data_IF_795238871098
#
_entry.id   IF_795238871098
#
_cell.length_a   1.000
_cell.length_b   1.000
_cell.length_c   1.000
_cell.angle_alpha   90.00
_cell.angle_beta   90.00
_cell.angle_gamma   90.00
#
_symmetry.space_group_name_H-M   'P 1'
#
loop_
_entity.id
_entity.type
_entity.pdbx_description
1 polymer ?
#
# COMPACT_ATOMS: atom_id res chain seq x y z
N UNK A 1 -8.77 4.01 30.50
CA UNK A 1 -8.72 4.08 29.08
C UNK A 1 -8.34 5.53 28.42
N UNK A 2 -8.23 5.78 27.75
CA UNK A 2 -6.99 7.22 27.11
C UNK A 2 -7.71 6.64 25.24
N UNK A 3 -8.16 8.15 24.94
CA UNK A 3 -8.99 8.04 23.79
C UNK A 3 -8.64 9.18 22.76
N UNK A 4 -7.73 8.80 21.31
CA UNK A 4 -7.93 10.25 20.65
C UNK A 4 -8.45 10.10 19.91
N UNK A 5 -8.90 11.26 19.27
CA UNK A 5 -9.77 11.54 18.38
C UNK A 5 -9.25 12.06 16.75
N UNK A 6 -9.72 11.40 15.73
CA UNK A 6 -9.16 12.27 14.54
C UNK A 6 -10.19 12.73 14.03
N UNK A 7 -10.25 14.33 14.25
CA UNK A 7 -11.25 15.06 13.50
C UNK A 7 -10.83 15.32 12.40
N UNK A 8 -12.01 15.05 11.06
CA UNK A 8 -11.37 15.40 9.12
C UNK A 8 -12.82 16.40 8.91
N UNK A 9 -12.65 17.37 9.19
CA UNK A 9 -13.16 18.75 8.66
C UNK A 9 -14.12 18.64 6.64
N UNK A 10 -12.68 17.96 6.24
CA UNK A 10 -13.47 18.22 4.47
C UNK A 10 -12.76 17.26 4.21
N UNK A 11 -12.94 16.00 4.77
CA UNK A 11 -12.96 14.30 4.20
C UNK A 11 -13.02 14.19 2.94
N UNK A 12 -14.76 14.62 2.35
CA UNK A 12 -14.58 14.13 1.56
C UNK A 12 -14.34 15.54 -0.09
N UNK A 13 -13.61 16.50 0.44
CA UNK A 13 -12.53 17.49 -0.54
C UNK A 13 -11.56 17.29 -0.69
N UNK A 14 -10.71 16.73 0.95
CA UNK A 14 -9.43 16.01 0.55
C UNK A 14 -9.38 14.82 -0.35
N UNK A 15 -10.51 13.83 0.25
CA UNK A 15 -9.94 12.57 -0.57
C UNK A 15 -10.05 13.10 -2.43
N UNK A 16 -10.67 13.75 -2.56
CA UNK A 16 -11.21 14.80 -4.46
C UNK A 16 -9.61 15.11 -4.04
N UNK A 17 -8.98 16.41 -3.74
CA UNK A 17 -7.57 17.11 -3.83
C UNK A 17 -6.39 15.95 -3.72
N UNK A 18 -6.15 15.21 -3.17
CA UNK A 18 -5.31 14.27 -3.04
C UNK A 18 -4.89 13.32 -4.21
N UNK A 19 -6.52 12.97 -4.89
CA UNK A 19 -6.36 12.74 -6.09
C UNK A 19 -5.98 13.24 -7.55
N UNK A 20 -5.20 14.66 -7.14
CA UNK A 20 -5.52 15.85 -8.39
C UNK A 20 -3.49 15.53 -8.70
N UNK A 21 -3.32 16.22 -9.52
CA UNK A 21 -2.03 16.33 -10.15
C UNK A 21 -1.57 17.75 -9.60
N UNK A 22 -3.08 18.85 -9.73
CA UNK A 22 -2.53 19.90 -9.00
C UNK A 22 -3.41 20.66 -7.79
N UNK A 23 -3.12 20.24 -6.92
CA UNK A 23 -4.32 20.32 -5.79
C UNK A 23 -4.59 21.72 -5.37
N UNK A 24 -3.59 22.70 -6.34
CA UNK A 24 -3.58 24.36 -6.01
C UNK A 24 -5.11 25.14 -6.75
N UNK A 25 -5.66 24.10 -7.86
CA UNK A 25 -6.54 24.99 -8.52
C UNK A 25 -7.51 24.82 -7.75
N UNK A 26 -8.34 26.29 -7.75
CA UNK A 26 -9.63 26.29 -7.14
C UNK A 26 -10.43 25.11 -7.21
N UNK A 27 -11.08 24.32 -6.41
CA UNK A 27 -12.22 22.84 -6.79
C UNK A 27 -13.23 23.93 -5.95
N UNK A 28 -14.44 23.27 -6.22
CA UNK A 28 -15.67 22.88 -5.23
C UNK A 28 -16.15 21.37 -5.76
N UNK A 29 -16.92 21.08 -4.38
CA UNK A 29 -18.03 19.86 -4.19
C UNK A 29 -19.09 19.91 -4.32
N UNK A 30 -19.93 19.52 -5.18
CA UNK A 30 -21.42 20.31 -5.80
C UNK A 30 -22.18 18.99 -4.70
N UNK A 31 -23.40 19.66 -4.81
CA UNK A 31 -24.44 19.13 -4.08
C UNK A 31 -25.39 19.12 -4.52
N UNK A 32 -26.80 18.47 -4.82
CA UNK A 32 -28.23 18.67 -4.78
C UNK A 32 -28.87 18.63 -6.43
N UNK A 33 -29.66 18.52 -6.87
CA UNK A 33 -30.68 18.14 -7.97
C UNK A 33 -30.28 19.32 -9.23
N UNK A 34 -29.19 18.67 -10.53
CA UNK A 34 -29.38 19.79 -11.48
C UNK A 34 -28.98 20.98 -11.74
N UNK A 35 -30.65 21.35 -11.59
CA UNK A 35 -31.22 22.72 -11.53
C UNK A 35 -31.08 23.50 -10.38
N UNK A 36 -30.50 22.82 -9.31
CA UNK A 36 -29.99 23.72 -8.28
C UNK A 36 -29.25 22.87 -7.80
N UNK A 37 -27.90 22.82 -8.09
CA UNK A 37 -26.93 22.91 -7.56
C UNK A 37 -25.89 23.53 -6.43
N UNK A 38 -25.84 23.36 -5.22
CA UNK A 38 -24.86 24.08 -4.73
C UNK A 38 -23.46 23.71 -3.90
N UNK A 39 -22.60 24.55 -3.58
CA UNK A 39 -21.33 24.39 -3.20
C UNK A 39 -21.09 23.62 -1.93
N UNK A 40 -21.15 21.98 -2.01
CA UNK A 40 -21.16 21.37 -0.17
C UNK A 40 -19.85 22.21 0.67
N UNK A 41 -18.69 21.71 -0.37
CA UNK A 41 -17.19 21.77 0.15
C UNK A 41 -16.92 22.83 -1.14
N UNK A 42 -15.72 23.62 -0.65
CA UNK A 42 -14.98 24.06 -1.18
C UNK A 42 -13.38 24.54 -1.06
N UNK A 43 -12.26 24.47 -1.82
CA UNK A 43 -11.22 23.99 -1.35
C UNK A 43 -10.34 25.50 -1.21
N UNK A 44 -9.51 25.85 -0.20
CA UNK A 44 -8.93 26.62 0.34
C UNK A 44 -8.36 28.17 -1.24
N UNK A 45 -8.36 27.74 -2.25
CA UNK A 45 -7.91 28.15 -3.08
C UNK A 45 -9.18 28.86 -3.60
N UNK A 46 -10.50 27.99 -3.86
CA UNK A 46 -11.16 28.53 -4.27
C UNK A 46 -11.89 29.45 -3.25
N UNK A 47 -11.70 29.05 -1.66
CA UNK A 47 -12.36 29.83 -0.26
C UNK A 47 -11.25 31.02 -0.38
N UNK A 48 -10.08 31.64 -1.02
CA UNK A 48 -9.52 32.84 -1.23
C UNK A 48 -9.70 33.66 -2.45
N UNK A 49 -10.70 32.52 -3.32
CA UNK A 49 -11.37 33.34 -4.46
C UNK A 49 -13.12 33.75 -4.25
N UNK A 50 -13.01 33.80 -2.92
CA UNK A 50 -14.43 34.34 -2.59
C UNK A 50 -15.49 33.32 -2.78
N UNK A 51 -15.17 32.21 -2.66
CA UNK A 51 -16.54 31.44 -2.67
C UNK A 51 -16.74 30.79 -1.50
N UNK A 52 -17.88 30.30 -1.14
CA UNK A 52 -18.37 29.61 0.28
C UNK A 52 -19.41 28.07 -0.14
N UNK A 53 -19.47 27.48 1.06
CA UNK A 53 -20.34 26.38 0.75
C UNK A 53 -21.55 26.76 1.31
N UNK A 54 -22.68 26.47 0.14
CA UNK A 54 -23.84 26.83 0.17
C UNK A 54 -24.48 27.79 -1.18
N UNK A 55 -23.37 28.53 -1.75
CA UNK A 55 -23.40 29.51 -2.58
C UNK A 55 -23.99 28.47 -3.91
N UNK A 56 -24.85 29.01 -5.00
CA UNK A 56 -24.95 28.28 -6.18
C UNK A 56 -24.20 28.12 -7.43
N UNK A 57 -24.00 27.54 -7.97
CA UNK A 57 -23.32 26.99 -9.23
C UNK A 57 -23.03 28.35 -10.02
N UNK A 58 -23.89 28.54 -10.43
CA UNK A 58 -23.82 29.67 -11.43
C UNK A 58 -23.29 31.14 -10.90
N UNK A 59 -23.55 30.90 -9.39
CA UNK A 59 -22.99 32.21 -9.03
C UNK A 59 -21.32 32.22 -8.69
N UNK A 60 -21.18 30.80 -8.30
CA UNK A 60 -19.67 30.23 -8.19
C UNK A 60 -19.01 30.67 -9.30
N UNK A 61 -19.44 30.46 -10.40
CA UNK A 61 -18.71 30.32 -11.95
C UNK A 61 -18.97 31.97 -12.53
N UNK A 62 -19.28 32.71 -11.67
CA UNK A 62 -19.11 33.82 -12.33
C UNK A 62 -17.80 34.36 -11.39
N UNK A 63 -17.57 34.07 -10.56
CA UNK A 63 -16.28 34.58 -9.87
C UNK A 63 -15.27 33.76 -9.97
N UNK A 64 -15.08 32.96 -10.36
CA UNK A 64 -14.24 31.68 -10.67
C UNK A 64 -14.32 31.05 -12.07
N UNK A 65 -13.33 31.57 -13.19
CA UNK A 65 -14.00 30.87 -14.65
C UNK A 65 -13.21 29.50 -14.43
N UNK A 66 -12.11 29.63 -14.04
CA UNK A 66 -11.13 27.70 -13.93
C UNK A 66 -11.55 26.79 -12.97
N UNK A 67 -12.82 27.16 -12.53
CA UNK A 67 -13.45 26.20 -10.91
C UNK A 67 -13.54 24.78 -11.29
N UNK A 68 -12.20 23.71 -10.65
CA UNK A 68 -12.79 22.10 -11.04
C UNK A 68 -14.02 22.22 -10.38
N UNK A 69 -15.17 21.17 -10.65
CA UNK A 69 -16.23 20.98 -10.12
C UNK A 69 -16.26 19.22 -9.93
N UNK A 70 -16.69 18.66 -9.16
CA UNK A 70 -16.69 17.44 -8.90
C UNK A 70 -18.18 17.19 -7.94
N UNK A 71 -18.73 16.54 -8.20
CA UNK A 71 -20.76 15.84 -7.60
C UNK A 71 -19.54 15.36 -6.38
N UNK A 72 -20.54 15.34 -5.43
CA UNK A 72 -19.95 14.86 -3.83
C UNK A 72 -21.05 13.60 -3.95
N UNK A 73 -19.60 12.53 -3.63
CA UNK A 73 -19.86 11.19 -3.91
C UNK A 73 -20.10 10.64 -2.11
N UNK A 74 -21.13 10.27 -1.48
CA UNK A 74 -20.94 9.80 0.18
C UNK A 74 -20.67 8.26 0.05
N UNK A 75 -20.51 7.52 -1.21
CA UNK A 75 -19.76 6.39 -1.37
C UNK A 75 -18.16 6.78 -0.86
N UNK A 76 -17.71 7.35 -1.69
CA UNK A 76 -16.16 7.72 -1.90
C UNK A 76 -15.47 8.04 -0.34
N UNK A 77 -16.84 8.90 0.08
CA UNK A 77 -16.45 9.44 1.91
C UNK A 77 -16.70 8.22 2.43
N UNK A 78 -17.17 7.58 2.40
CA UNK A 78 -17.41 6.48 3.19
C UNK A 78 -16.25 5.07 2.85
N UNK A 79 -15.65 4.53 1.81
CA UNK A 79 -14.57 4.40 1.74
C UNK A 79 -13.53 5.02 2.06
N UNK A 80 -13.45 6.26 2.21
CA UNK A 80 -12.27 6.72 2.21
C UNK A 80 -12.10 7.04 4.43
N UNK A 81 -13.45 6.76 4.73
CA UNK A 81 -13.24 6.71 6.01
C UNK A 81 -12.88 5.46 6.68
N UNK A 82 -13.32 4.23 5.90
CA UNK A 82 -12.62 3.14 6.48
C UNK A 82 -11.37 2.64 5.79
N UNK A 83 -10.95 3.16 4.78
CA UNK A 83 -9.23 3.22 4.79
C UNK A 83 -8.39 4.06 5.65
N UNK A 84 -8.84 4.98 6.44
CA UNK A 84 -8.46 5.47 7.32
C UNK A 84 -8.19 4.83 8.69
N UNK A 85 -9.66 4.56 9.05
CA UNK A 85 -9.84 3.40 9.89
C UNK A 85 -8.98 1.88 10.06
N UNK A 86 -8.68 1.57 8.78
CA UNK A 86 -7.83 0.53 8.41
C UNK A 86 -6.71 0.69 8.78
N UNK A 87 -6.29 2.17 8.91
CA UNK A 87 -4.83 3.19 9.02
C UNK A 87 -4.39 3.17 10.38
N UNK A 88 -5.30 3.77 10.88
CA UNK A 88 -5.65 4.18 12.84
C UNK A 88 -5.25 2.21 13.34
N UNK A 89 -5.78 1.12 12.68
CA UNK A 89 -6.02 0.17 13.32
C UNK A 89 -4.70 -0.86 13.38
N UNK A 90 -3.28 -0.34 12.50
CA UNK A 90 -1.93 -0.31 13.02
C UNK A 90 -1.52 0.17 14.61
N UNK A 91 -2.18 1.72 14.93
CA UNK A 91 -2.13 2.30 16.36
C UNK A 91 -2.92 1.47 17.42
N UNK A 92 -4.37 0.75 17.30
CA UNK A 92 -4.94 0.42 17.84
C UNK A 92 -5.96 -0.26 17.08
N UNK A 93 -6.29 -1.84 17.88
CA UNK A 93 -7.66 -2.60 17.25
C UNK A 93 -8.49 -1.91 17.68
N UNK A 94 -8.79 -0.98 18.96
CA UNK A 94 -10.12 -0.23 19.56
C UNK A 94 -10.24 1.35 18.40
N UNK A 95 -10.56 0.86 17.04
CA UNK A 95 -10.87 2.40 16.24
C UNK A 95 -12.58 2.25 15.73
N UNK A 96 -13.41 3.41 16.54
CA UNK A 96 -14.70 3.14 16.08
C UNK A 96 -14.92 4.51 15.02
N UNK A 97 -15.69 4.35 14.05
CA UNK A 97 -16.51 5.26 13.03
C UNK A 97 -17.84 6.00 12.94
N UNK A 98 -18.43 5.60 14.60
CA UNK A 98 -19.40 6.05 14.97
C UNK A 98 -19.77 7.99 14.91
N UNK A 99 -18.82 8.46 14.93
CA UNK A 99 -18.89 10.13 15.02
C UNK A 99 -18.74 10.54 13.90
N UNK A 100 -19.46 11.31 13.15
CA UNK A 100 -19.41 12.03 11.79
C UNK A 100 -18.31 13.11 12.04
N UNK A 101 -17.37 12.79 10.85
CA UNK A 101 -16.41 13.06 10.04
C UNK A 101 -15.44 13.18 11.07
N UNK A 102 -15.52 12.23 12.22
CA UNK A 102 -14.18 11.69 12.91
C UNK A 102 -14.46 10.53 13.17
N UNK A 103 -12.95 9.82 13.53
CA UNK A 103 -12.83 8.35 13.63
C UNK A 103 -12.05 8.61 15.41
N UNK A 104 -12.55 7.82 16.08
CA UNK A 104 -11.68 7.77 17.68
C UNK A 104 -11.13 6.82 17.28
N UNK A 105 -9.74 6.54 18.75
CA UNK A 105 -9.27 5.04 18.86
C UNK A 105 -9.13 5.36 20.32
N UNK A 106 -8.83 3.80 21.04
CA UNK A 106 -8.46 3.86 22.05
C UNK A 106 -6.45 3.92 22.55
N UNK A 107 -6.11 4.51 23.26
CA UNK A 107 -4.22 4.71 22.90
C UNK A 107 -3.86 4.40 24.21
N UNK A 108 -4.65 3.87 25.33
CA UNK A 108 -4.08 3.81 26.64
C UNK A 108 -3.03 2.45 26.78
N UNK A 109 -4.03 1.46 25.94
CA UNK A 109 -3.20 0.13 26.01
C UNK A 109 -2.01 -0.04 24.96
N UNK A 110 -1.96 1.31 23.79
CA UNK A 110 -0.85 1.19 22.88
C UNK A 110 0.19 1.77 23.13
N UNK A 111 0.26 2.99 24.75
CA UNK A 111 1.08 3.35 24.96
C UNK A 111 2.58 2.74 25.43
N UNK A 112 2.48 1.60 25.54
CA UNK A 112 3.66 0.66 26.08
C UNK A 112 4.09 0.44 24.92
N UNK A 113 3.81 0.54 23.59
CA UNK A 113 4.39 -0.03 22.18
C UNK A 113 4.83 1.71 21.79
N UNK A 114 3.92 2.86 21.76
CA UNK A 114 4.09 3.64 21.15
C UNK A 114 4.64 5.07 21.58
N UNK A 115 4.81 4.55 22.93
CA UNK A 115 5.01 6.09 24.06
C UNK A 115 4.08 6.90 24.01
N UNK A 116 4.25 8.03 24.90
CA UNK A 116 3.16 8.79 25.10
C UNK A 116 2.50 9.86 23.93
N UNK A 117 1.25 10.70 24.62
CA UNK A 117 0.31 11.19 23.67
C UNK A 117 1.20 11.95 22.33
N UNK A 118 2.37 13.00 23.01
CA UNK A 118 3.40 13.72 22.15
C UNK A 118 3.48 12.58 20.91
N UNK A 119 4.70 11.58 21.36
CA UNK A 119 4.89 10.78 20.30
C UNK A 119 4.21 10.06 19.54
N UNK A 120 3.10 9.75 19.96
CA UNK A 120 1.47 9.05 19.29
C UNK A 120 1.12 9.80 18.42
N UNK A 121 0.90 11.09 18.65
CA UNK A 121 0.42 12.75 17.71
C UNK A 121 0.82 12.66 16.76
N UNK A 122 2.21 12.87 16.90
CA UNK A 122 3.55 12.98 15.77
C UNK A 122 3.43 12.04 14.71
N UNK A 123 3.65 10.83 15.38
CA UNK A 123 3.66 9.66 13.99
C UNK A 123 2.26 9.82 13.50
N UNK A 124 0.97 10.04 14.19
CA UNK A 124 -0.28 9.84 13.19
C UNK A 124 -0.50 11.52 12.13
N UNK A 125 0.05 12.58 12.95
CA UNK A 125 0.39 13.58 12.18
C UNK A 125 0.93 13.62 10.92
N UNK A 126 2.81 13.07 11.02
CA UNK A 126 3.10 12.11 9.36
C UNK A 126 2.55 11.81 8.91
N UNK A 127 1.93 10.66 9.32
CA UNK A 127 0.99 9.51 8.51
C UNK A 127 0.12 9.75 8.02
N UNK A 128 -0.49 11.30 8.46
CA UNK A 128 -2.24 11.69 7.82
C UNK A 128 -1.59 12.66 6.93
N UNK A 129 -0.55 12.98 7.26
CA UNK A 129 0.31 14.65 5.84
C UNK A 129 0.65 13.86 4.61
N UNK A 130 0.85 12.62 5.13
CA UNK A 130 1.81 11.68 3.80
C UNK A 130 0.45 11.19 3.24
N UNK A 131 -0.65 11.05 4.08
CA UNK A 131 -1.76 10.41 3.11
C UNK A 131 -2.63 11.25 2.50
N UNK A 132 -2.31 13.09 3.31
CA UNK A 132 -2.59 14.40 2.47
C UNK A 132 -4.15 14.69 3.00
N UNK A 133 -4.17 14.22 4.32
CA UNK A 133 -5.93 14.88 4.59
C UNK A 133 -5.20 15.65 6.04
N UNK A 134 -6.05 16.85 6.02
CA UNK A 134 -6.19 17.60 6.65
C UNK A 134 -7.18 17.67 8.19
N UNK A 135 -6.47 17.90 9.02
CA UNK A 135 -7.18 17.20 10.54
C UNK A 135 -6.79 18.02 11.77
N UNK A 136 -7.33 17.42 12.74
CA UNK A 136 -7.29 17.68 14.01
C UNK A 136 -7.12 16.46 14.98
N UNK A 137 -6.45 17.05 16.16
CA UNK A 137 -6.36 15.66 16.53
C UNK A 137 -5.96 15.98 18.57
N UNK A 138 -7.03 15.32 19.24
CA UNK A 138 -7.28 15.42 20.58
C UNK A 138 -7.27 14.16 21.24
N UNK A 139 -6.69 14.11 22.40
CA UNK A 139 -6.55 12.98 23.30
C UNK A 139 -7.43 13.67 24.65
N UNK A 140 -8.12 12.68 25.10
CA UNK A 140 -9.24 12.57 25.80
C UNK A 140 -9.22 11.69 26.72
N UNK A 141 -10.22 11.37 28.28
CA UNK A 141 -10.29 10.05 28.71
C UNK A 141 -11.68 9.08 28.17
N UNK A 142 -12.22 10.13 27.89
CA UNK A 142 -13.51 8.84 26.87
C UNK A 142 -13.22 9.64 25.26
N UNK A 143 -14.22 8.81 24.71
CA UNK A 143 -14.19 8.88 23.14
C UNK A 143 -15.03 10.51 22.92
N UNK A 144 -16.26 10.42 23.55
CA UNK A 144 -17.18 11.38 23.57
C UNK A 144 -16.43 12.71 23.30
N UNK A 145 -15.40 13.02 24.91
CA UNK A 145 -14.83 14.57 24.76
C UNK A 145 -13.89 14.48 23.96
N UNK A 146 -13.07 13.36 23.46
CA UNK A 146 -12.13 13.84 22.51
C UNK A 146 -12.67 14.17 21.29
N UNK A 147 -13.95 13.53 20.97
CA UNK A 147 -14.80 14.26 20.08
C UNK A 147 -15.06 15.66 19.73
N UNK A 148 -15.81 15.69 21.44
CA UNK A 148 -16.29 17.30 21.27
C UNK A 148 -15.51 18.66 21.40
N UNK A 149 -14.22 17.99 22.12
CA UNK A 149 -12.84 19.01 22.13
C UNK A 149 -12.32 19.40 20.95
N UNK A 150 -12.26 17.84 19.83
CA UNK A 150 -11.53 18.15 18.50
C UNK A 150 -12.29 19.69 17.61
N UNK A 151 -13.20 19.72 18.31
CA UNK A 151 -13.92 20.72 17.33
C UNK A 151 -13.30 22.11 17.65
N UNK A 152 -12.84 22.16 18.92
CA UNK A 152 -12.10 23.80 19.14
C UNK A 152 -10.57 23.33 19.43
N UNK A 153 -10.32 22.32 19.39
CA UNK A 153 -8.36 22.19 19.71
C UNK A 153 -7.93 21.57 18.81
N UNK A 154 -6.66 21.30 18.45
CA UNK A 154 -5.98 20.46 17.84
C UNK A 154 -4.60 20.25 18.67
N UNK A 155 -4.24 19.35 19.01
CA UNK A 155 -2.82 18.67 19.61
C UNK A 155 -3.14 18.42 20.65
N UNK A 156 -4.42 18.98 21.36
CA UNK A 156 -4.12 18.99 22.61
C UNK A 156 -4.57 17.30 23.56
N UNK A 157 -3.75 17.18 24.37
CA UNK A 157 -4.12 15.80 25.00
C UNK A 157 -4.19 16.17 27.04
N UNK A 158 -5.53 15.73 27.30
CA UNK A 158 -5.79 15.70 28.86
C UNK A 158 -6.02 14.47 29.23
N UNK A 159 -5.89 14.73 30.75
CA UNK A 159 -6.05 14.11 31.55
C UNK A 159 -7.72 13.66 31.76
N UNK A 160 -7.99 12.87 33.20
CA UNK A 160 -9.16 12.96 33.76
C UNK A 160 -9.06 13.67 34.83
N UNK A 161 -8.31 14.39 35.33
CA UNK A 161 -8.90 15.53 36.16
C UNK A 161 -8.77 16.75 35.29
N UNK A 162 -8.08 17.14 34.26
CA UNK A 162 -8.10 18.15 33.27
C UNK A 162 -9.61 18.21 32.49
N UNK A 163 -10.45 17.23 32.48
CA UNK A 163 -11.21 17.10 31.41
C UNK A 163 -12.39 17.90 32.11
N UNK A 164 -13.02 18.11 33.50
CA UNK A 164 -14.03 18.97 33.73
C UNK A 164 -13.86 20.48 33.39
N UNK A 165 -12.58 20.91 33.47
CA UNK A 165 -12.07 22.31 33.29
C UNK A 165 -12.03 22.46 31.65
N UNK A 166 -11.53 21.98 30.80
CA UNK A 166 -11.57 21.46 29.67
C UNK A 166 -12.73 21.48 29.07
N UNK A 167 -13.30 20.89 29.35
CA UNK A 167 -15.40 21.11 28.93
C UNK A 167 -16.22 22.64 29.20
N UNK A 168 -15.66 22.67 30.49
CA UNK A 168 -16.38 23.88 31.29
C UNK A 168 -16.01 24.96 30.01
N UNK A 169 -14.95 25.02 29.63
CA UNK A 169 -14.73 26.68 28.75
C UNK A 169 -15.50 25.89 27.01
N UNK A 170 -15.46 25.26 26.77
CA UNK A 170 -15.92 24.65 25.42
C UNK A 170 -17.77 25.41 25.24
N UNK A 171 -16.96 26.46 23.78
CA UNK A 171 -18.42 27.03 23.58
C UNK A 171 -19.78 25.81 23.01
N UNK A 172 -21.00 26.42 23.25
CA UNK A 172 -22.25 25.31 23.07
C UNK A 172 -22.14 25.07 21.86
N UNK A 173 -22.16 26.15 21.15
CA UNK A 173 -22.07 25.76 19.75
C UNK A 173 -21.08 24.85 18.84
N UNK A 174 -19.88 24.53 19.74
CA UNK A 174 -19.34 23.84 19.25
C UNK A 174 -18.99 22.23 20.33
N UNK A 175 -20.44 22.07 21.10
CA UNK A 175 -20.78 21.01 22.00
C UNK A 175 -20.89 19.62 21.17
N UNK A 176 -21.36 19.66 19.69
CA UNK A 176 -21.95 18.90 19.40
C UNK A 176 -23.28 18.47 19.42
N UNK A 177 -23.55 18.97 20.11
CA UNK A 177 -25.08 18.76 20.58
C UNK A 177 -26.11 19.17 19.44
N UNK A 178 -27.29 18.64 19.29
CA UNK A 178 -28.72 19.43 17.94
C UNK A 178 -28.84 20.42 18.04
N UNK A 179 -28.47 20.95 17.23
CA UNK A 179 -28.83 22.70 17.21
C UNK A 179 -30.02 23.37 17.74
N UNK A 180 -31.20 22.89 17.66
CA UNK A 180 -32.37 23.07 18.51
C UNK A 180 -31.89 23.21 19.70
N UNK A 181 -31.07 22.27 20.50
CA UNK A 181 -30.95 22.12 21.99
C UNK A 181 -29.37 23.65 22.14
N UNK A 182 -29.21 23.33 21.47
CA UNK A 182 -27.90 24.53 21.37
C UNK A 182 -28.82 26.25 21.40
N UNK A 183 -29.92 25.70 20.07
CA UNK A 183 -30.47 27.55 19.66
C UNK A 183 -31.71 27.29 21.46
N UNK A 184 -32.16 26.50 22.04
CA UNK A 184 -32.81 26.85 23.21
C UNK A 184 -32.00 27.45 24.98
N UNK A 185 -30.54 26.48 24.88
CA UNK A 185 -29.59 26.77 25.74
C UNK A 185 -29.30 28.17 26.04
N UNK A 186 -28.70 28.38 24.31
CA UNK A 186 -28.36 30.42 24.06
C UNK A 186 -29.38 31.21 24.09
N UNK A 187 -30.73 31.06 23.71
CA UNK A 187 -31.66 31.72 24.27
C UNK A 187 -31.77 31.82 26.36
N UNK A 188 -31.55 30.77 26.71
CA UNK A 188 -31.58 30.92 27.92
C UNK A 188 -30.64 31.47 28.75
N UNK A 189 -29.22 32.26 28.09
CA UNK A 189 -28.23 32.60 28.38
C UNK A 189 -26.98 32.16 28.67
N UNK A 190 -27.14 30.63 28.06
CA UNK A 190 -25.99 29.89 28.45
C UNK A 190 -25.20 29.94 26.72
N UNK A 191 -23.52 29.74 27.36
CA UNK A 191 -22.88 30.27 26.24
C UNK A 191 -21.83 28.73 26.06
N UNK A 192 -21.89 28.55 27.23
CA UNK A 192 -20.23 26.96 27.79
C UNK A 192 -21.03 25.79 27.95
N UNK A 193 -20.61 24.87 27.88
CA UNK A 193 -20.72 23.77 28.39
C UNK A 193 -20.80 23.62 29.45
N UNK A 194 -19.81 24.12 30.37
CA UNK A 194 -19.83 24.45 31.99
C UNK A 194 -20.78 25.11 32.25
N UNK A 195 -21.53 25.74 31.96
CA UNK A 195 -23.06 26.58 32.20
C UNK A 195 -24.04 25.42 31.87
N UNK A 196 -23.86 24.78 30.81
CA UNK A 196 -25.41 24.10 30.84
C UNK A 196 -24.98 22.48 31.66
N UNK A 197 -23.63 22.07 32.15
CA UNK A 197 -23.70 21.31 33.20
C UNK A 197 -23.94 21.78 34.47
N UNK A 198 -24.13 23.06 34.98
CA UNK A 198 -24.73 23.41 36.34
C UNK A 198 -26.03 23.45 36.34
N UNK A 199 -26.55 23.21 35.52
CA UNK A 199 -27.81 23.12 35.25
C UNK A 199 -28.75 21.72 36.17
N UNK A 200 -29.81 21.63 37.00
CA UNK A 200 -30.22 20.70 37.22
C UNK A 200 -30.83 19.64 36.35
N UNK A 201 -30.68 18.33 36.55
CA UNK A 201 -30.43 17.44 35.62
C UNK A 201 -31.70 17.21 35.38
N UNK A 202 -32.77 17.31 36.20
CA UNK A 202 -34.18 17.23 36.26
C UNK A 202 -34.93 18.27 35.39
N UNK A 203 -34.27 19.38 35.52
CA UNK A 203 -34.40 20.61 34.37
C UNK A 203 -34.35 20.56 32.95
N UNK A 204 -33.41 19.95 32.77
CA UNK A 204 -32.69 19.29 31.50
C UNK A 204 -33.53 18.16 30.92
N UNK A 205 -34.21 17.57 31.47
CA UNK A 205 -35.28 16.26 31.42
C UNK A 205 -36.41 16.74 30.86
N UNK A 206 -36.91 17.92 31.55
CA UNK A 206 -37.93 18.44 31.56
C UNK A 206 -38.06 19.08 29.94
N UNK A 207 -36.78 19.74 29.24
CA UNK A 207 -36.69 20.16 28.29
C UNK A 207 -36.05 20.26 27.10
N UNK A 208 -35.57 18.80 27.22
CA UNK A 208 -34.94 18.48 26.37
C UNK A 208 -35.17 16.72 26.15
N UNK A 209 -35.12 16.15 24.92
CA UNK A 209 -34.72 14.82 24.61
C UNK A 209 -34.04 13.92 25.18
N UNK A 210 -34.30 12.32 26.15
CA UNK A 210 -33.38 11.85 26.61
C UNK A 210 -31.84 11.82 26.24
N UNK A 211 -32.08 11.65 24.53
CA UNK A 211 -30.53 11.76 23.20
C UNK A 211 -29.25 12.75 24.21
N UNK A 212 -30.30 14.15 24.33
CA UNK A 212 -29.42 15.36 24.84
C UNK A 212 -28.66 15.32 25.86
N UNK A 213 -29.20 14.89 26.70
CA UNK A 213 -29.04 14.02 28.21
C UNK A 213 -28.30 13.29 28.35
N UNK A 214 -28.32 11.70 27.21
CA UNK A 214 -27.04 10.91 26.96
C UNK A 214 -25.81 11.32 26.29
N UNK A 215 -25.72 11.97 25.95
CA UNK A 215 -25.04 13.22 25.31
C UNK A 215 -23.88 14.29 25.93
N UNK A 216 -24.85 15.06 26.93
CA UNK A 216 -24.33 15.07 27.83
C UNK A 216 -23.53 14.14 28.91
N UNK A 217 -23.97 13.34 29.66
CA UNK A 217 -23.62 12.23 30.28
C UNK A 217 -22.41 11.83 29.55
N UNK A 218 -22.23 11.32 28.46
CA UNK A 218 -21.22 10.30 27.87
C UNK A 218 -19.92 11.14 27.87
N UNK A 219 -20.16 12.77 27.45
CA UNK A 219 -19.00 13.99 26.92
C UNK A 219 -18.60 13.88 28.58
N UNK A 220 -19.22 13.95 29.53
CA UNK A 220 -18.62 14.23 30.89
C UNK A 220 -18.21 12.30 31.33
N UNK A 221 -17.92 11.11 30.36
CA UNK A 221 -18.06 10.46 31.12
C UNK A 221 -18.97 9.57 32.13
N UNK A 222 -19.71 9.97 32.33
CA UNK A 222 -21.22 9.34 33.39
C UNK A 222 -21.94 8.41 32.71
N UNK A 223 -21.59 8.33 31.47
CA UNK A 223 -22.85 7.14 30.59
C UNK A 223 -21.90 5.86 30.09
N UNK A 224 -22.66 4.57 29.81
CA UNK A 224 -21.85 3.84 28.89
C UNK A 224 -22.41 3.97 27.60
N UNK A 225 -22.12 4.58 26.72
CA UNK A 225 -22.35 5.14 25.60
C UNK A 225 -21.48 3.63 24.71
N UNK A 226 -21.82 2.31 24.13
CA UNK A 226 -21.04 1.76 23.52
C UNK A 226 -20.90 2.15 21.92
N UNK A 227 -19.67 1.98 22.12
CA UNK A 227 -18.85 2.04 20.71
C UNK A 227 -19.03 0.74 19.72
N UNK A 228 -19.22 1.08 18.25
CA UNK A 228 -19.07 -0.21 17.68
C UNK A 228 -17.65 0.05 16.75
N UNK A 229 -16.58 -1.31 16.74
CA UNK A 229 -15.25 -0.99 16.68
C UNK A 229 -15.55 -1.55 14.93
N UNK A 230 -14.61 -0.76 14.22
CA UNK A 230 -13.72 -1.36 13.16
C UNK A 230 -13.03 -2.68 13.50
N UNK A 231 -13.24 -3.41 12.16
CA UNK A 231 -12.98 -5.02 11.24
C UNK A 231 -12.04 -4.54 10.35
N UNK A 232 -11.19 -4.92 9.91
CA UNK A 232 -10.23 -4.47 8.57
C UNK A 232 -11.04 -5.89 7.78
N UNK A 233 -11.16 -5.38 6.50
CA UNK A 233 -11.87 -6.20 5.72
C UNK A 233 -10.61 -7.27 5.29
N UNK A 234 -11.04 -8.83 4.56
CA UNK A 234 -9.84 -9.35 4.29
C UNK A 234 -9.59 -9.44 2.70
N UNK A 235 -9.65 -8.12 1.97
CA UNK A 235 -9.16 -7.65 0.88
C UNK A 235 -9.13 -6.16 1.07
N UNK A 236 -8.28 -5.66 -0.26
CA UNK A 236 -8.53 -4.49 -0.83
C UNK A 236 -8.68 -4.10 -1.89
N UNK A 237 -9.71 -2.78 -1.67
CA UNK A 237 -9.98 -2.75 -3.20
C UNK A 237 -10.57 -0.86 -3.29
N UNK A 238 -9.79 -0.21 -3.92
CA UNK A 238 -9.49 1.19 -3.84
C UNK A 238 -9.88 1.49 -5.59
N UNK A 239 -10.68 2.62 -5.91
CA UNK A 239 -10.95 2.97 -7.56
C UNK A 239 -10.85 4.69 -7.04
N UNK A 240 -10.37 5.06 -8.46
CA UNK A 240 -9.99 6.36 -8.57
C UNK A 240 -10.83 7.20 -10.16
N UNK A 241 -11.74 7.62 -9.94
CA UNK A 241 -12.23 8.08 -11.05
C UNK A 241 -11.85 9.34 -11.87
N UNK A 242 -12.04 9.38 -13.51
CA UNK A 242 -11.00 10.35 -13.85
C UNK A 242 -11.96 11.50 -14.79
N UNK A 243 -12.11 12.89 -14.77
CA UNK A 243 -12.92 13.43 -15.69
C UNK A 243 -12.79 13.33 -16.59
N UNK A 244 -11.92 12.99 -17.52
CA UNK A 244 -11.31 12.42 -18.57
C UNK A 244 -10.74 11.48 -19.12
N UNK A 245 -11.30 10.40 -20.09
CA UNK A 245 -10.39 9.44 -20.14
C UNK A 245 -9.22 9.82 -20.69
N UNK A 246 -8.43 9.11 -19.87
CA UNK A 246 -6.74 9.25 -20.02
C UNK A 246 -6.27 7.84 -20.63
N UNK A 247 -5.34 8.58 -22.22
CA UNK A 247 -5.08 7.69 -23.02
C UNK A 247 -3.53 7.41 -22.77
N UNK A 248 -2.78 7.95 -21.93
CA UNK A 248 -1.39 7.68 -21.61
C UNK A 248 -0.60 6.96 -20.50
N UNK A 249 -0.75 5.94 -20.46
CA UNK A 249 -0.09 4.86 -19.47
C UNK A 249 0.69 5.69 -18.50
N UNK A 250 1.63 6.92 -19.00
CA UNK A 250 2.74 7.92 -17.95
C UNK A 250 1.43 8.78 -17.23
N UNK A 251 0.67 9.16 -17.57
CA UNK A 251 -0.72 9.85 -17.08
C UNK A 251 -0.95 8.77 -15.96
N UNK A 252 -1.54 7.80 -16.15
CA UNK A 252 -1.67 6.86 -14.71
C UNK A 252 -1.27 6.62 -13.69
N UNK A 253 0.49 6.95 -14.01
CA UNK A 253 1.29 6.51 -13.22
C UNK A 253 1.06 6.97 -12.04
N UNK A 254 0.86 8.64 -11.85
CA UNK A 254 0.32 9.43 -10.77
C UNK A 254 -0.92 8.90 -9.93
N UNK A 255 -2.04 8.64 -10.52
CA UNK A 255 -3.39 7.77 -9.53
C UNK A 255 -2.86 6.69 -9.55
N UNK A 256 -2.05 5.88 -10.07
CA UNK A 256 -1.52 4.48 -9.42
C UNK A 256 -0.48 4.44 -8.02
N UNK A 257 0.53 5.55 -8.48
CA UNK A 257 1.18 5.73 -6.95
C UNK A 257 0.15 5.90 -5.84
N UNK A 258 -0.60 6.41 -5.52
CA UNK A 258 -1.65 6.93 -4.79
C UNK A 258 -2.59 5.57 -4.32
N UNK A 259 -3.03 4.68 -5.06
CA UNK A 259 -3.57 3.61 -4.84
C UNK A 259 -2.80 2.56 -4.23
N UNK A 260 -1.37 2.53 -4.74
CA UNK A 260 -0.10 1.69 -4.11
C UNK A 260 0.16 2.41 -2.64
N UNK A 261 0.24 3.46 -2.45
CA UNK A 261 0.01 4.36 -0.96
C UNK A 261 -1.01 3.69 -0.34
N UNK A 262 -1.67 3.63 -0.39
CA UNK A 262 -3.38 3.35 0.49
C UNK A 262 -3.61 1.59 0.54
N UNK A 263 -3.06 1.36 -0.54
CA UNK A 263 -2.57 -0.44 -0.37
C UNK A 263 -1.64 -0.30 0.43
N UNK A 264 -0.64 0.15 0.71
CA UNK A 264 0.77 -0.13 1.88
C UNK A 264 0.50 0.19 2.69
N UNK A 265 -0.44 1.31 3.49
CA UNK A 265 -1.01 1.78 4.43
C UNK A 265 -1.98 0.70 5.05
N UNK A 266 -2.74 0.21 4.29
CA UNK A 266 -3.70 -0.81 4.53
C UNK A 266 -2.94 -2.46 4.93
N UNK A 267 -1.78 -2.40 4.06
CA UNK A 267 -0.98 -3.45 4.35
C UNK A 267 -0.42 -3.52 5.90
N UNK A 268 0.34 -2.29 6.10
CA UNK A 268 0.90 -1.97 7.18
C UNK A 268 -0.19 -2.46 8.80
N UNK A 269 -1.30 -1.85 8.25
CA UNK A 269 -2.57 -2.21 9.32
C UNK A 269 -2.60 -3.34 9.82
N UNK A 270 -2.40 -4.51 9.24
CA UNK A 270 -2.47 -6.10 9.03
C UNK A 270 -1.41 -6.80 9.21
N UNK A 271 -0.58 -6.05 9.77
CA UNK A 271 0.98 -6.75 9.26
C UNK A 271 0.71 -7.41 8.59
N UNK A 272 0.09 -7.64 7.45
CA UNK A 272 0.02 -8.51 5.59
C UNK A 272 0.98 -7.66 5.35
N UNK A 273 1.43 -8.52 3.76
CA UNK A 273 1.74 -7.81 2.23
C UNK A 273 0.67 -8.18 1.49
N UNK A 274 1.35 -7.82 0.21
CA UNK A 274 0.79 -8.11 -0.77
C UNK A 274 1.50 -9.18 -1.80
N UNK A 275 0.84 -10.30 -2.06
CA UNK A 275 1.93 -11.16 -3.29
C UNK A 275 1.42 -11.15 -4.65
N UNK A 276 -0.24 -10.89 -4.90
CA UNK A 276 -0.57 -10.63 -5.94
C UNK A 276 -1.81 -9.57 -5.95
N UNK A 277 -1.56 -8.76 -6.90
CA UNK A 277 -2.43 -7.14 -6.97
C UNK A 277 -3.39 -7.14 -8.60
N UNK A 278 -4.35 -6.82 -8.71
CA UNK A 278 -4.42 -6.44 -10.35
C UNK A 278 -4.92 -4.90 -10.37
N UNK A 279 -4.74 -4.39 -11.83
CA UNK A 279 -4.79 -2.90 -11.99
C UNK A 279 -6.13 -2.84 -13.09
N UNK A 280 -7.31 -2.65 -12.44
CA UNK A 280 -8.12 -2.79 -13.68
C UNK A 280 -8.17 -1.06 -14.32
N UNK A 281 -7.90 -0.78 -15.51
CA UNK A 281 -8.53 0.29 -16.11
C UNK A 281 -9.91 0.18 -17.37
N UNK A 282 -10.55 0.88 -16.40
CA UNK A 282 -12.50 1.30 -16.79
C UNK A 282 -12.08 1.79 -18.14
N UNK A 283 -13.00 1.56 -19.28
CA UNK A 283 -13.50 1.98 -20.43
C UNK A 283 -14.48 2.27 -20.83
N UNK A 284 -15.02 3.64 -21.50
CA UNK A 284 -16.19 3.68 -21.25
C UNK A 284 -17.14 3.03 -22.33
N UNK A 285 -16.79 2.50 -23.47
CA UNK A 285 -17.26 1.80 -24.40
C UNK A 285 -16.50 -0.29 -24.47
N UNK A 286 -15.34 -0.31 -24.01
CA UNK A 286 -15.08 -1.17 -24.11
C UNK A 286 -15.06 -2.05 -22.41
N UNK A 287 -14.82 -3.51 -21.94
CA UNK A 287 -14.61 -4.26 -21.03
C UNK A 287 -13.12 -3.20 -20.09
N UNK A 288 -13.34 -3.62 -18.83
CA UNK A 288 -12.23 -3.35 -18.18
C UNK A 288 -11.10 -4.02 -18.51
N UNK A 289 -9.50 -3.35 -18.67
CA UNK A 289 -8.33 -3.91 -19.10
C UNK A 289 -7.84 -4.40 -17.87
N UNK A 290 -7.60 -5.41 -17.42
CA UNK A 290 -6.74 -5.81 -16.21
C UNK A 290 -5.20 -6.45 -16.56
N UNK A 291 -4.49 -5.78 -15.62
CA UNK A 291 -2.80 -5.56 -15.62
C UNK A 291 -2.87 -6.75 -14.09
N UNK A 292 -2.28 -7.88 -14.29
CA UNK A 292 -1.97 -8.81 -12.96
C UNK A 292 -0.67 -8.30 -13.29
N UNK A 293 -0.03 -8.21 -11.82
CA UNK A 293 1.03 -8.08 -10.94
C UNK A 293 0.93 -9.13 -9.83
N UNK A 294 2.16 -10.00 -10.26
CA UNK A 294 2.73 -10.86 -9.05
C UNK A 294 3.61 -10.96 -8.88
N UNK A 295 4.83 -11.19 -7.42
CA UNK A 295 5.59 -10.53 -6.81
C UNK A 295 5.86 -12.23 -6.33
N UNK A 296 6.74 -12.72 -5.84
CA UNK A 296 7.91 -14.07 -5.68
C UNK A 296 7.56 -14.10 -3.89
N UNK A 297 7.67 -12.92 -3.06
CA UNK A 297 7.17 -12.94 -1.67
C UNK A 297 5.94 -11.68 -1.44
N UNK A 298 5.56 -12.13 0.16
CA UNK A 298 4.53 -10.93 0.47
C UNK A 298 5.45 -9.57 0.09
N UNK A 299 4.77 -8.15 -0.34
CA UNK A 299 5.64 -7.29 -0.06
C UNK A 299 4.42 -5.75 0.63
N UNK A 300 5.14 -5.03 0.64
CA UNK A 300 3.92 -3.66 1.52
C UNK A 300 4.98 -2.35 1.21
N UNK A 301 5.96 -2.52 0.66
CA UNK A 301 6.76 -1.16 0.43
C UNK A 301 5.89 -0.28 -0.64
N UNK A 302 5.51 0.58 -0.50
CA UNK A 302 4.78 1.10 -1.79
C UNK A 302 5.66 1.60 -2.90
N UNK A 303 7.19 2.04 -2.20
CA UNK A 303 7.77 2.44 -3.36
C UNK A 303 8.41 1.23 -4.34
N UNK A 304 8.82 0.05 -3.72
CA UNK A 304 9.24 -1.29 -4.36
C UNK A 304 7.13 -1.56 -5.17
N UNK A 305 6.52 -1.30 -4.44
CA UNK A 305 5.14 -1.63 -5.26
C UNK A 305 4.66 -0.89 -6.65
N UNK A 306 5.52 0.14 -6.76
CA UNK A 306 5.24 1.65 -7.72
C UNK A 306 6.16 1.35 -8.59
N UNK A 307 7.53 0.85 -8.13
CA UNK A 307 8.64 0.94 -8.86
C UNK A 307 8.13 -0.55 -10.10
N UNK A 308 7.36 -1.54 -9.53
CA UNK A 308 7.33 -2.68 -10.62
C UNK A 308 6.12 -2.95 -11.19
N UNK A 309 4.97 -2.24 -10.18
CA UNK A 309 3.78 -1.70 -11.11
C UNK A 309 4.25 -1.02 -12.53
N UNK A 310 4.82 0.34 -12.63
CA UNK A 310 5.10 0.92 -13.57
C UNK A 310 6.06 0.35 -14.66
N UNK A 311 6.98 -0.32 -13.91
CA UNK A 311 7.88 -1.60 -15.15
C UNK A 311 6.81 -1.98 -16.19
N UNK A 312 5.80 -2.59 -15.49
CA UNK A 312 4.45 -3.70 -16.08
C UNK A 312 3.56 -2.88 -17.01
N UNK A 313 3.66 -1.43 -16.27
CA UNK A 313 2.31 -0.56 -17.29
C UNK A 313 3.38 -0.42 -18.31
N UNK A 314 4.48 -0.26 -18.48
CA UNK A 314 4.95 0.46 -19.38
C UNK A 314 4.82 -0.51 -20.64
N UNK A 315 5.19 -1.68 -20.19
CA UNK A 315 4.74 -2.97 -21.39
C UNK A 315 3.47 -3.17 -21.64
N UNK A 316 2.17 -2.48 -20.78
CA UNK A 316 1.32 -3.19 -21.14
C UNK A 316 0.22 -1.82 -21.69
N UNK A 317 0.23 -2.64 -23.41
CA UNK A 317 -0.98 -1.72 -24.02
C UNK A 317 -2.09 -1.56 -24.03
N UNK A 318 -2.86 -0.12 -23.24
CA UNK A 318 -4.07 0.10 -23.18
C UNK A 318 -4.87 -0.08 -24.80
N UNK A 319 -6.04 -0.58 -24.77
CA UNK A 319 -6.67 -0.65 -26.09
C UNK A 319 -7.80 0.92 -25.95
N UNK A 320 -7.78 1.18 -25.27
CA UNK A 320 -8.47 2.81 -25.40
C UNK A 320 -8.23 3.51 -23.97
N UNK A 321 -9.06 4.71 -23.95
CA UNK A 321 -8.53 5.88 -22.38
C UNK A 321 -8.95 4.96 -21.43
N UNK A 322 -8.71 4.87 -20.77
CA UNK A 322 -9.41 5.09 -19.14
C UNK A 322 -10.04 5.86 -18.51
N UNK A 323 -11.23 5.29 -17.88
CA UNK A 323 -11.79 6.44 -16.98
C UNK A 323 -12.02 6.38 -16.03
N UNK A 324 -11.19 5.03 -14.94
CA UNK A 324 -11.01 5.12 -14.44
C UNK A 324 -9.99 3.98 -14.17
N UNK A 325 -9.09 3.93 -12.65
CA UNK A 325 -8.07 2.93 -12.08
C UNK A 325 -8.49 2.58 -10.98
N UNK A 326 -8.68 1.24 -11.18
CA UNK A 326 -9.21 0.43 -10.15
C UNK A 326 -8.02 -0.56 -9.38
N UNK A 327 -7.58 -1.17 -8.06
CA UNK A 327 -7.02 -1.69 -7.77
C UNK A 327 -7.39 -2.70 -6.30
N UNK A 328 -7.51 -3.72 -6.90
CA UNK A 328 -7.71 -4.88 -5.83
C UNK A 328 -6.86 -5.82 -5.54
N UNK A 329 -6.41 -6.42 -4.51
CA UNK A 329 -6.22 -7.51 -3.64
C UNK A 329 -6.36 -7.91 -2.84
N UNK A 330 -6.55 -9.65 -3.55
CA UNK A 330 -7.85 -10.38 -2.24
C UNK A 330 -6.95 -11.42 -1.50
N UNK A 331 -5.61 -11.56 -1.87
CA UNK A 331 -4.83 -12.73 -1.23
C UNK A 331 -3.53 -11.59 -0.63
N UNK A 332 -3.80 -11.52 1.08
CA UNK A 332 -2.71 -10.37 1.45
C UNK A 332 -2.30 -11.64 2.65
N UNK A 333 -1.43 -12.63 2.39
CA UNK A 333 -0.32 -13.05 3.18
C UNK A 333 0.33 -12.70 4.19
N UNK A 334 0.56 -12.98 5.61
CA UNK A 334 1.44 -12.35 6.50
C UNK A 334 2.60 -11.50 6.06
N UNK A 335 3.33 -10.71 6.25
CA UNK A 335 4.36 -9.82 5.97
C UNK A 335 5.52 -10.24 6.89
N UNK A 336 6.12 -11.38 6.68
CA UNK A 336 7.51 -11.46 7.43
C UNK A 336 8.70 -10.09 6.82
N UNK A 337 9.38 -9.43 7.64
CA UNK A 337 10.46 -8.72 7.25
C UNK A 337 11.68 -9.48 6.97
N UNK A 338 12.16 -9.17 6.08
CA UNK A 338 13.77 -9.71 5.82
C UNK A 338 14.37 -9.51 7.28
N UNK A 339 14.77 -10.63 8.06
CA UNK A 339 15.84 -10.16 9.21
C UNK A 339 17.17 -10.07 8.51
N UNK A 340 17.81 -9.41 9.22
CA UNK A 340 19.38 -9.45 8.82
C UNK A 340 20.32 -10.11 10.42
N UNK A 341 20.83 -10.99 9.64
CA UNK A 341 21.98 -11.42 10.72
C UNK A 341 22.85 -10.46 11.17
N UNK A 342 22.95 -10.09 12.58
CA UNK A 342 23.47 -9.38 13.62
C UNK A 342 24.73 -9.42 12.68
N UNK A 343 25.42 -10.41 12.19
CA UNK A 343 26.73 -10.77 11.72
C UNK A 343 27.04 -10.14 10.01
N UNK A 344 25.85 -9.52 9.27
CA UNK A 344 25.99 -9.72 8.25
C UNK A 344 26.58 -8.33 7.69
N UNK A 345 27.98 -8.41 7.23
CA UNK A 345 28.53 -7.11 6.23
C UNK A 345 28.37 -6.80 5.67
N UNK A 346 27.44 -7.19 4.67
CA UNK A 346 27.08 -6.11 3.75
C UNK A 346 26.32 -4.32 3.86
N UNK A 347 26.70 -3.74 3.17
CA UNK A 347 26.09 -2.26 3.79
C UNK A 347 24.59 -2.51 3.99
N UNK A 348 24.35 -1.52 4.57
CA UNK A 348 22.72 -1.13 5.34
C UNK A 348 22.16 -1.04 3.92
N UNK A 349 22.49 -0.33 2.72
CA UNK A 349 21.61 -0.19 1.75
C UNK A 349 21.64 -1.18 0.35
N UNK A 350 22.40 -2.58 0.58
CA UNK A 350 22.36 -3.34 -0.15
C UNK A 350 20.96 -4.05 -0.49
N UNK A 351 20.46 -3.61 -1.82
CA UNK A 351 19.28 -4.58 -2.27
C UNK A 351 19.11 -6.22 -2.01
N UNK A 352 18.11 -6.35 -1.12
CA UNK A 352 18.14 -8.11 -1.02
C UNK A 352 18.24 -8.83 -2.65
N UNK A 353 18.41 -9.53 -2.42
CA UNK A 353 18.45 -10.62 -3.53
C UNK A 353 17.12 -11.01 -4.33
N UNK A 354 15.90 -10.74 -3.06
CA UNK A 354 14.81 -10.58 -4.00
C UNK A 354 13.82 -9.83 -4.42
N UNK A 355 14.08 -8.41 -3.57
CA UNK A 355 14.23 -7.75 -4.46
C UNK A 355 14.77 -7.03 -5.89
N UNK A 356 16.14 -7.65 -6.07
CA UNK A 356 16.59 -7.34 -7.14
C UNK A 356 15.90 -8.26 -8.27
N UNK A 357 15.77 -9.54 -7.60
CA UNK A 357 14.72 -10.78 -8.40
C UNK A 357 13.41 -10.32 -9.67
N UNK A 358 13.39 -9.19 -8.29
CA UNK A 358 11.41 -8.95 -8.66
C UNK A 358 11.67 -7.81 -9.69
N UNK A 359 12.98 -7.17 -9.43
CA UNK A 359 12.86 -5.58 -10.52
C UNK A 359 13.57 -5.97 -11.84
N UNK A 360 14.16 -7.36 -12.08
CA UNK A 360 15.05 -7.77 -13.26
C UNK A 360 13.57 -7.90 -14.12
N UNK A 361 12.60 -9.25 -13.20
CA UNK A 361 11.61 -9.64 -13.83
C UNK A 361 10.77 -8.61 -14.37
N UNK A 362 10.19 -7.85 -13.80
CA UNK A 362 9.32 -6.80 -14.16
C UNK A 362 9.71 -6.20 -15.27
N UNK A 363 11.04 -5.77 -15.29
CA UNK A 363 11.51 -5.10 -17.03
C UNK A 363 12.30 -6.56 -18.12
N UNK A 364 12.49 -7.42 -17.65
CA UNK A 364 12.61 -8.34 -18.79
C UNK A 364 11.99 -9.37 -18.79
N UNK A 365 10.47 -9.55 -18.13
CA UNK A 365 10.01 -10.55 -18.12
C UNK A 365 9.97 -11.46 -17.26
N UNK A 366 8.94 -12.61 -16.85
CA UNK A 366 8.91 -13.44 -15.93
C UNK A 366 9.75 -14.54 -16.34
N UNK A 367 9.99 -15.04 -17.82
CA UNK A 367 10.50 -16.21 -17.88
C UNK A 367 12.27 -15.53 -17.95
N UNK A 368 12.55 -14.51 -18.28
CA UNK A 368 14.19 -13.69 -18.34
C UNK A 368 15.00 -14.16 -17.23
N UNK A 369 14.32 -14.60 -16.09
CA UNK A 369 15.48 -14.98 -14.84
C UNK A 369 14.60 -15.72 -14.41
N UNK A 370 15.26 -17.10 -14.38
CA UNK A 370 14.80 -18.11 -13.65
C UNK A 370 15.82 -19.49 -13.25
N UNK A 371 15.53 -19.88 -12.10
CA UNK A 371 16.17 -20.30 -11.31
C UNK A 371 17.17 -21.19 -12.03
N UNK A 372 18.39 -21.68 -11.73
CA UNK A 372 19.65 -23.01 -12.24
C UNK A 372 19.43 -24.29 -11.44
N UNK A 373 18.99 -25.12 -11.83
CA UNK A 373 18.54 -26.44 -11.36
C UNK A 373 19.01 -27.22 -12.01
N UNK A 374 20.18 -28.49 -11.19
CA UNK A 374 20.62 -29.60 -11.90
C UNK A 374 19.88 -30.38 -12.39
N UNK A 375 19.84 -30.88 -13.29
CA UNK A 375 18.85 -32.20 -14.23
C UNK A 375 19.67 -33.42 -14.24
N UNK A 376 19.23 -34.74 -13.59
CA UNK A 376 19.72 -35.75 -13.83
C UNK A 376 19.90 -36.67 -14.86
N UNK A 377 20.73 -35.87 -15.61
CA UNK A 377 21.13 -36.42 -16.87
C UNK A 377 22.67 -36.13 -17.57
N UNK A 378 23.07 -37.48 -17.68
CA UNK A 378 24.35 -37.16 -17.38
C UNK A 378 25.26 -36.54 -18.38
N UNK A 379 24.56 -36.31 -19.70
CA UNK A 379 25.09 -35.71 -20.92
C UNK A 379 25.23 -34.06 -19.86
N UNK A 380 26.42 -33.19 -20.34
CA UNK A 380 26.42 -32.22 -19.68
C UNK A 380 26.00 -31.30 -20.14
N UNK A 381 25.81 -31.03 -21.66
CA UNK A 381 24.83 -30.11 -22.19
C UNK A 381 23.23 -30.18 -21.50
N UNK A 382 22.68 -30.93 -21.15
CA UNK A 382 21.83 -31.39 -19.96
C UNK A 382 21.45 -31.45 -18.82
N UNK A 383 22.34 -31.42 -18.51
CA UNK A 383 22.92 -31.61 -16.72
C UNK A 383 22.36 -30.19 -15.90
N UNK A 384 21.86 -29.29 -16.54
CA UNK A 384 21.46 -28.21 -16.31
C UNK A 384 20.00 -27.55 -16.58
N UNK A 385 19.36 -26.99 -16.03
CA UNK A 385 18.10 -26.50 -16.06
C UNK A 385 17.33 -25.81 -15.52
N UNK A 386 16.29 -25.29 -16.03
CA UNK A 386 14.99 -24.22 -15.07
C UNK A 386 14.53 -24.72 -13.87
N UNK A 387 14.34 -26.40 -14.80
CA UNK A 387 13.25 -27.22 -13.12
C UNK A 387 13.77 -27.98 -12.44
N UNK A 388 13.39 -27.99 -11.01
CA UNK A 388 14.03 -28.52 -10.02
C UNK A 388 14.03 -30.12 -10.13
N UNK A 389 15.31 -31.03 -9.87
CA UNK A 389 15.55 -32.24 -10.48
C UNK A 389 14.37 -32.98 -9.84
N UNK A 390 13.79 -34.28 -9.69
CA UNK A 390 12.91 -35.13 -8.71
C UNK A 390 13.92 -35.70 -8.25
N UNK A 391 15.28 -36.14 -8.22
CA UNK A 391 15.82 -36.79 -6.96
C UNK A 391 17.72 -36.48 -8.15
N UNK A 392 18.25 -35.61 -6.74
CA UNK A 392 19.59 -35.14 -7.86
C UNK A 392 20.71 -36.51 -7.54
N UNK A 393 21.40 -36.46 -8.17
CA UNK A 393 22.31 -37.95 -8.47
C UNK A 393 23.34 -38.18 -7.31
N UNK A 394 23.35 -39.12 -6.65
CA UNK A 394 24.24 -39.57 -5.20
C UNK A 394 25.55 -39.28 -5.59
N UNK A 395 26.11 -38.91 -6.59
CA UNK A 395 27.61 -38.39 -6.95
C UNK A 395 27.74 -38.12 -8.14
N UNK A 396 28.63 -36.88 -8.50
CA UNK A 396 28.91 -36.43 -9.55
C UNK A 396 30.56 -35.92 -9.61
N UNK A 397 31.17 -36.24 -10.79
CA UNK A 397 32.65 -36.41 -11.15
C UNK A 397 32.98 -34.43 -10.94
N UNK A 398 34.19 -34.45 -10.99
CA UNK A 398 34.52 -32.92 -10.82
C UNK A 398 34.37 -32.49 -12.58
N UNK A 399 33.32 -32.10 -12.65
CA UNK A 399 33.26 -31.21 -13.73
C UNK A 399 33.61 -30.12 -13.88
N UNK A 400 33.76 -28.96 -15.62
CA UNK A 400 34.29 -27.50 -15.28
C UNK A 400 32.97 -26.78 -15.24
N UNK A 401 33.08 -25.67 -14.43
CA UNK A 401 32.58 -24.49 -14.11
C UNK A 401 31.93 -24.26 -15.12
N UNK A 402 32.97 -24.23 -15.88
CA UNK A 402 32.35 -23.66 -17.52
C UNK A 402 32.17 -24.42 -18.98
N UNK A 403 31.35 -24.85 -19.28
CA UNK A 403 30.80 -25.30 -20.31
C UNK A 403 30.77 -24.69 -21.84
N UNK A 404 31.34 -25.53 -22.84
CA UNK A 404 30.93 -24.87 -24.25
C UNK A 404 29.54 -25.08 -24.86
N UNK A 405 28.85 -23.93 -25.51
CA UNK A 405 27.77 -24.35 -25.64
C UNK A 405 27.77 -25.86 -26.84
N UNK A 406 28.77 -25.55 -27.47
CA UNK A 406 28.89 -26.22 -28.60
C UNK A 406 30.07 -26.83 -28.27
N UNK A 407 30.71 -27.86 -28.39
CA UNK A 407 32.04 -28.71 -28.37
C UNK A 407 32.59 -28.21 -29.71
N UNK A 408 34.10 -27.56 -29.27
CA UNK A 408 35.00 -26.97 -30.71
C UNK A 408 36.40 -28.28 -30.64
N UNK A 409 36.53 -28.17 -31.63
CA UNK A 409 37.94 -29.14 -32.17
C UNK A 409 39.12 -28.21 -31.66
N UNK A 410 39.28 -29.42 -30.50
CA UNK A 410 41.32 -29.22 -29.77
C UNK A 410 42.05 -29.94 -30.46
N UNK A 411 43.22 -28.90 -31.22
CA UNK A 411 44.17 -28.67 -32.37
C UNK A 411 45.86 -28.77 -31.31
N UNK A 412 46.35 -29.31 -30.38
CA UNK A 412 47.27 -28.83 -29.44
C UNK A 412 48.38 -30.67 -29.76
N UNK A 413 49.44 -30.11 -30.26
CA UNK A 413 50.15 -31.09 -30.79
C UNK A 413 50.90 -31.25 -28.92
N UNK A 414 50.67 -30.72 -28.33
CA UNK A 414 51.37 -31.16 -27.12
C UNK A 414 50.11 -31.50 -25.78
N UNK A 415 49.20 -32.00 -26.07
CA UNK A 415 48.06 -31.76 -24.89
C UNK A 415 48.06 -33.39 -24.09
N UNK A 416 48.34 -32.82 -23.16
CA UNK A 416 48.48 -33.96 -21.97
C UNK A 416 47.49 -34.39 -21.04
N UNK A 417 46.99 -35.67 -20.88
CA UNK A 417 45.79 -35.98 -20.40
C UNK A 417 46.11 -36.23 -18.55
N UNK A 418 45.98 -35.75 -17.77
CA UNK A 418 45.86 -35.69 -16.73
C UNK A 418 44.76 -36.22 -15.58
N UNK A 419 43.55 -36.78 -16.27
CA UNK A 419 42.71 -37.64 -15.82
C UNK A 419 41.82 -38.08 -16.81
N UNK A 420 41.01 -39.68 -16.28
CA UNK A 420 39.86 -39.88 -17.14
C UNK A 420 40.30 -41.31 -17.41
N UNK A 421 39.39 -41.71 -18.62
CA UNK A 421 38.32 -41.46 -18.72
C UNK A 421 37.23 -41.45 -18.28
N UNK A 422 36.56 -40.08 -18.21
CA UNK A 422 34.78 -40.46 -17.66
C UNK A 422 34.22 -40.89 -18.71
N UNK A 423 33.16 -42.28 -18.85
CA UNK A 423 32.68 -42.34 -19.76
C UNK A 423 31.31 -42.37 -19.87
N UNK A 424 30.76 -41.33 -20.89
CA UNK A 424 29.43 -41.20 -20.57
C UNK A 424 28.80 -41.80 -22.08
N UNK A 425 27.45 -43.18 -21.82
CA UNK A 425 26.69 -43.49 -22.50
C UNK A 425 25.45 -42.81 -22.46
N UNK A 426 24.91 -41.99 -22.72
CA UNK A 426 23.52 -41.64 -22.57
C UNK A 426 22.27 -40.95 -23.35
N UNK A 427 20.98 -40.77 -23.99
CA UNK A 427 20.36 -40.46 -25.02
C UNK A 427 20.17 -41.56 -26.10
N UNK A 428 20.46 -42.44 -25.78
CA UNK A 428 19.65 -43.19 -26.97
C UNK A 428 18.05 -43.92 -26.99
N UNK A 429 17.47 -43.10 -26.03
CA UNK A 429 16.12 -43.28 -25.78
C UNK A 429 15.39 -41.96 -26.57
N UNK A 430 16.22 -40.72 -26.37
CA UNK A 430 15.71 -39.62 -27.12
C UNK A 430 16.13 -39.11 -28.59
N UNK A 431 16.95 -39.86 -29.18
CA UNK A 431 17.62 -39.76 -30.54
C UNK A 431 19.10 -38.65 -30.45
N UNK A 432 19.32 -38.47 -29.36
CA UNK A 432 20.38 -37.58 -28.59
C UNK A 432 21.90 -38.55 -28.22
N UNK A 433 21.55 -39.84 -29.12
CA UNK A 433 22.88 -40.50 -27.97
C UNK A 433 24.44 -39.69 -28.43
N UNK A 434 24.68 -39.55 -27.09
CA UNK A 434 26.15 -39.56 -26.83
C UNK A 434 27.03 -40.96 -26.26
N UNK A 435 28.10 -40.95 -26.53
CA UNK A 435 29.05 -42.13 -26.38
C UNK A 435 30.46 -41.50 -27.01
N UNK A 436 30.67 -40.68 -25.83
CA UNK A 436 31.76 -39.97 -25.63
C UNK A 436 32.86 -40.22 -23.60
N UNK A 437 34.13 -40.31 -24.26
CA UNK A 437 34.91 -40.66 -23.46
C UNK A 437 35.47 -39.53 -22.78
N UNK A 438 35.51 -38.64 -21.74
CA UNK A 438 36.09 -36.90 -21.30
C UNK A 438 37.36 -37.36 -20.70
N UNK A 439 38.24 -36.40 -20.54
CA UNK A 439 39.54 -36.46 -19.61
C UNK A 439 39.73 -35.23 -19.64
N UNK A 440 40.13 -34.88 -18.39
CA UNK A 440 40.82 -33.05 -18.19
C UNK A 440 41.99 -33.51 -19.02
N UNK A 441 42.31 -32.61 -19.73
CA UNK A 441 43.81 -32.58 -20.46
C UNK A 441 43.88 -30.77 -20.07
N UNK A 442 45.32 -30.76 -20.04
CA UNK A 442 46.73 -29.88 -20.44
C UNK A 442 47.09 -29.74 -21.58
N UNK A 443 46.68 -28.00 -21.70
CA UNK A 443 46.94 -27.41 -22.62
C UNK A 443 48.94 -27.11 -22.69
N UNK A 444 49.49 -26.92 -24.11
CA UNK A 444 51.02 -26.09 -23.71
C UNK A 444 50.90 -24.86 -23.45
N UNK A 445 49.97 -24.50 -23.26
CA UNK A 445 50.12 -23.45 -22.25
C UNK A 445 49.67 -23.11 -20.90
N UNK A 446 49.35 -24.35 -20.27
CA UNK A 446 48.83 -24.71 -19.12
C UNK A 446 47.28 -24.80 -18.59
N UNK A 447 46.54 -24.48 -19.11
CA UNK A 447 44.84 -23.74 -19.30
C UNK A 447 44.76 -25.94 -19.09
N UNK A 448 43.60 -25.99 -18.07
CA UNK A 448 42.93 -27.05 -18.00
C UNK A 448 41.68 -27.43 -18.38
N UNK A 449 41.78 -28.00 -19.68
CA UNK A 449 40.72 -28.26 -20.33
C UNK A 449 39.30 -29.59 -20.58
N UNK A 450 38.21 -29.38 -20.44
CA UNK A 450 37.72 -30.89 -20.34
C UNK A 450 37.36 -31.27 -21.56
N UNK A 451 38.10 -31.93 -21.91
CA UNK A 451 37.87 -32.59 -23.76
C UNK A 451 37.51 -34.37 -23.94
N UNK A 452 36.56 -34.76 -25.01
CA UNK A 452 36.41 -35.59 -24.98
C UNK A 452 37.08 -36.55 -26.50
N UNK A 453 36.55 -37.37 -26.89
CA UNK A 453 36.59 -38.83 -28.17
C UNK A 453 35.54 -39.47 -28.12
N UNK A 454 34.82 -38.84 -29.28
CA UNK A 454 33.77 -39.81 -30.05
C UNK A 454 34.20 -41.69 -29.93
N UNK A 455 33.31 -42.28 -29.14
CA UNK A 455 33.70 -43.81 -29.05
C UNK A 455 33.51 -44.72 -30.49
N UNK A 456 34.02 -45.38 -30.49
CA UNK A 456 34.04 -46.01 -31.47
C UNK A 456 34.84 -45.39 -33.00
N UNK A 457 35.39 -44.60 -33.03
CA UNK A 457 36.58 -44.13 -33.97
C UNK A 457 37.74 -43.47 -32.92
N UNK A 458 38.79 -45.02 -33.64
CA UNK A 458 40.61 -44.67 -33.17
C UNK A 458 40.95 -43.18 -33.51
N UNK A 459 39.94 -42.58 -34.74
CA UNK A 459 40.68 -41.27 -35.60
C UNK A 459 39.76 -39.77 -34.88
N UNK A 460 38.98 -40.06 -33.87
CA UNK A 460 38.03 -38.68 -33.73
C UNK A 460 38.87 -38.03 -33.42
N UNK A 461 38.82 -36.44 -33.49
CA UNK A 461 39.32 -35.19 -33.03
C UNK A 461 38.78 -35.29 -31.27
N UNK A 462 39.97 -34.67 -30.95
CA UNK A 462 39.73 -34.43 -29.54
C UNK A 462 38.50 -33.05 -29.84
N UNK A 463 37.95 -32.81 -28.71
CA UNK A 463 36.64 -31.97 -29.07
C UNK A 463 36.81 -31.30 -27.48
N UNK A 464 36.99 -30.19 -27.60
CA UNK A 464 36.79 -29.59 -26.03
C UNK A 464 35.78 -29.01 -25.50
N UNK A 465 35.06 -29.78 -24.18
CA UNK A 465 33.88 -28.96 -24.27
C UNK A 465 33.57 -28.09 -23.24
N UNK A 466 34.62 -28.11 -22.22
CA UNK A 466 34.77 -26.81 -21.02
C UNK A 466 36.08 -26.85 -20.63
N UNK A 467 36.15 -25.78 -20.12
CA UNK A 467 37.70 -25.19 -19.07
C UNK A 467 37.18 -25.48 -17.46
N UNK A 468 38.34 -25.53 -16.80
CA UNK A 468 38.34 -25.56 -15.46
C UNK A 468 39.17 -24.25 -15.25
N UNK A 469 38.68 -23.13 -14.40
CA UNK A 469 38.62 -22.20 -13.85
C UNK A 469 40.05 -22.25 -12.30
#
# INVERSE_FOLDING_TARGET
MHWACLLLPQLALDSVLRQLPDPQRPLALLQGPAQRRVLRAVSPAARAAGLRPGMLLSAAQVLVQDLQLHDYDPSAEQHTRQLLASWLYATSSLVSLDFPHALVLEIGASRALFGDWLTIEQRLRNGLHDLGFRHRLVAAPNPHAARVLANVHDGLGIDAQQLPAALAQLPLARSGLPVDAVTVLARSGLRTLGAAFDLPRESLARRFAPEVLQQLDAVRGLGNAPLRYYQPPDRFDARIEFEYEIESSQALLFPLRRLLLDLAAFLCSRDGGVQRFDLHFEHDLLPASVLTIGLLAPERDAALLFEIARNRMEAFALPAGSRALRLQAEQLPPFVPATRDLFDTRPAQAMPWTQLRERLRARLGDDAVQPLAVQADHRPERASGTQPPAKPPAWWPLRPGWLLETPQPLRDPRLRIVAGPERIESGWWDQADARRDYYVVETAQGQRGWAFRTRNDPHAPWMLHGWFG
#
